data_IF_823794373280
#
_entry.id   IF_823794373280
#
_cell.length_a   1.000
_cell.length_b   1.000
_cell.length_c   1.000
_cell.angle_alpha   90.00
_cell.angle_beta   90.00
_cell.angle_gamma   90.00
#
_symmetry.space_group_name_H-M   'P 1'
#
loop_
_entity.id
_entity.type
_entity.pdbx_description
1 polymer ?
#
# COMPACT_ATOMS: atom_id res chain seq x y z
N UNK A 1 -15.04 -21.20 7.18
CA UNK A 1 -15.49 -21.72 6.14
C UNK A 1 -15.07 -21.05 5.02
N UNK A 2 -15.60 -21.29 3.95
CA UNK A 2 -15.27 -20.50 2.58
C UNK A 2 -14.61 -19.29 2.59
N UNK A 3 -14.82 -18.28 3.66
CA UNK A 3 -14.49 -16.73 3.63
C UNK A 3 -12.70 -16.63 4.68
N UNK A 4 -12.74 -17.55 4.70
CA UNK A 4 -11.26 -18.12 5.80
C UNK A 4 -9.76 -18.47 4.65
N UNK A 5 -10.46 -19.50 3.90
CA UNK A 5 -9.67 -19.62 2.89
C UNK A 5 -9.30 -18.44 1.89
N UNK A 6 -10.46 -17.70 1.69
CA UNK A 6 -10.05 -16.69 0.59
C UNK A 6 -8.94 -15.62 1.31
N UNK A 7 -9.53 -15.25 2.17
CA UNK A 7 -8.18 -14.03 3.59
C UNK A 7 -7.00 -15.02 3.41
N UNK A 8 -6.66 -16.68 3.40
CA UNK A 8 -5.49 -16.80 3.45
C UNK A 8 -5.00 -17.26 2.51
N UNK A 9 -5.64 -16.97 1.25
CA UNK A 9 -5.12 -17.09 -0.29
C UNK A 9 -4.76 -15.74 -0.64
N UNK A 10 -5.17 -14.51 -0.14
CA UNK A 10 -5.42 -13.30 -0.11
C UNK A 10 -3.63 -13.07 0.33
N UNK A 11 -3.12 -13.30 1.56
CA UNK A 11 -2.26 -13.29 2.41
C UNK A 11 -1.25 -13.92 2.02
N UNK A 12 -0.90 -15.13 1.75
CA UNK A 12 -0.16 -16.06 0.80
C UNK A 12 0.42 -15.23 -0.44
N UNK A 13 -0.23 -14.76 -1.16
CA UNK A 13 -0.34 -14.31 -2.51
C UNK A 13 1.11 -12.95 -2.26
N UNK A 14 0.72 -12.20 -1.64
CA UNK A 14 1.21 -11.02 -0.87
C UNK A 14 2.80 -11.81 0.02
N UNK A 15 3.10 -12.68 0.38
CA UNK A 15 3.89 -13.56 0.98
C UNK A 15 4.68 -13.96 -0.49
N UNK A 16 3.94 -14.69 -1.10
CA UNK A 16 4.40 -14.79 -2.60
C UNK A 16 5.52 -13.46 -3.26
N UNK A 17 4.42 -12.39 -3.27
CA UNK A 17 5.12 -11.15 -3.70
C UNK A 17 6.22 -10.87 -3.02
N UNK A 18 6.48 -10.97 -1.83
CA UNK A 18 7.71 -10.37 -1.14
C UNK A 18 8.28 -11.16 -1.57
N UNK A 19 8.34 -12.77 -1.68
CA UNK A 19 9.65 -13.59 -2.06
C UNK A 19 10.16 -13.52 -3.33
N UNK A 20 9.14 -13.27 -4.24
CA UNK A 20 9.58 -13.08 -5.35
C UNK A 20 10.75 -11.27 -6.15
N UNK A 21 9.97 -10.34 -4.95
CA UNK A 21 10.41 -9.04 -5.07
C UNK A 21 11.72 -9.51 -4.49
N UNK A 22 12.24 -9.63 -3.88
CA UNK A 22 13.74 -9.43 -2.76
C UNK A 22 14.85 -10.12 -3.48
N UNK A 23 14.59 -11.20 -4.64
CA UNK A 23 15.82 -11.21 -5.41
C UNK A 23 16.01 -10.21 -6.34
N UNK A 24 14.91 -9.56 -6.84
CA UNK A 24 14.27 -8.58 -8.08
C UNK A 24 15.34 -7.38 -7.44
N UNK A 25 15.11 -7.08 -6.32
CA UNK A 25 15.50 -6.16 -5.92
C UNK A 25 17.39 -5.75 -5.97
N UNK A 26 17.76 -7.04 -6.16
CA UNK A 26 19.15 -7.00 -6.27
C UNK A 26 19.68 -7.44 -8.23
N UNK A 27 18.67 -6.88 -9.33
CA UNK A 27 19.04 -7.20 -10.32
C UNK A 27 18.36 -5.81 -10.61
N UNK A 28 17.34 -5.17 -10.18
CA UNK A 28 16.62 -4.37 -11.12
C UNK A 28 16.70 -3.15 -10.37
N UNK A 29 16.78 -1.68 -10.91
CA UNK A 29 16.44 -0.46 -10.26
C UNK A 29 15.53 -0.27 -9.05
N UNK A 30 15.43 -0.03 -8.02
CA UNK A 30 14.38 0.32 -6.98
C UNK A 30 13.00 1.32 -7.59
N UNK A 31 13.48 2.10 -8.58
CA UNK A 31 12.47 2.74 -8.96
C UNK A 31 11.18 1.98 -10.14
N UNK A 32 11.72 0.80 -10.78
CA UNK A 32 10.85 -0.11 -11.72
C UNK A 32 10.55 -1.04 -10.81
N UNK A 33 10.66 -1.37 -9.56
CA UNK A 33 10.08 -2.20 -8.95
C UNK A 33 9.16 -1.49 -7.92
N UNK A 34 9.43 -0.26 -7.57
CA UNK A 34 8.30 0.53 -7.01
C UNK A 34 7.32 0.53 -8.16
N UNK A 35 7.39 1.41 -9.24
CA UNK A 35 6.29 1.04 -10.44
C UNK A 35 5.60 0.28 -10.50
N UNK A 36 6.34 -0.89 -10.45
CA UNK A 36 5.40 -2.54 -11.42
C UNK A 36 4.80 -3.11 -9.84
N UNK A 37 5.11 -3.02 -8.57
CA UNK A 37 4.39 -2.78 -7.25
C UNK A 37 2.83 -1.67 -7.39
N UNK A 38 3.28 -0.72 -7.68
CA UNK A 38 1.85 0.45 -7.81
C UNK A 38 0.97 -0.08 -8.91
N UNK A 39 1.98 -0.68 -10.19
CA UNK A 39 0.89 -0.77 -11.38
C UNK A 39 0.34 -1.82 -11.00
N UNK A 40 0.91 -3.20 -9.81
CA UNK A 40 -0.12 -4.25 -9.72
C UNK A 40 -1.19 -3.71 -8.77
N UNK A 41 -1.07 -3.18 -7.78
CA UNK A 41 -2.21 -2.45 -6.87
C UNK A 41 -2.97 -1.92 -7.54
N UNK A 42 -2.77 -1.34 -8.64
CA UNK A 42 -3.90 -0.35 -9.25
C UNK A 42 -4.75 -1.22 -10.10
N UNK A 43 -4.19 -2.44 -10.54
CA UNK A 43 -4.54 -3.26 -11.95
C UNK A 43 -5.43 -4.42 -10.56
N UNK A 44 -5.02 -4.48 -9.27
CA UNK A 44 -5.98 -5.32 -8.32
C UNK A 44 -6.62 -4.66 -8.25
N UNK A 45 -7.07 -3.24 -8.34
CA UNK A 45 -8.50 -2.51 -7.83
C UNK A 45 -8.97 -2.24 -8.68
N UNK A 46 -8.91 -2.44 -9.99
CA UNK A 46 -9.18 -2.02 -11.15
C UNK A 46 -10.28 -3.21 -11.40
N UNK A 47 -9.60 -4.72 -11.30
CA UNK A 47 -10.45 -6.44 -10.96
C UNK A 47 -11.43 -5.83 -10.11
N UNK A 48 -11.09 -5.42 -8.96
CA UNK A 48 -12.55 -5.10 -8.10
C UNK A 48 -13.27 -4.33 -8.01
N UNK A 49 -13.45 -3.13 -8.81
CA UNK A 49 -14.84 -2.58 -9.35
C UNK A 49 -15.52 -3.32 -10.55
N UNK A 50 -16.75 -3.42 -9.71
CA UNK A 50 -17.97 -3.90 -10.34
C UNK A 50 -18.70 -3.16 -11.25
N UNK A 51 -17.87 -2.94 -12.69
CA UNK A 51 -17.98 -2.69 -13.92
C UNK A 51 -19.57 -3.14 -14.70
N UNK A 52 -19.92 -4.06 -13.96
CA UNK A 52 -21.44 -4.37 -14.79
C UNK A 52 -22.66 -4.79 -13.56
N UNK A 53 -22.04 -4.02 -12.57
CA UNK A 53 -23.13 -3.75 -11.50
C UNK A 53 -23.15 -4.83 -10.50
N UNK A 54 -22.62 -5.76 -10.80
CA UNK A 54 -22.13 -7.45 -9.82
C UNK A 54 -20.91 -7.14 -9.61
N UNK A 55 -20.49 -8.30 -8.61
CA UNK A 55 -18.99 -8.27 -8.38
C UNK A 55 -18.84 -9.69 -8.70
N UNK A 56 -18.11 -10.23 -9.14
CA UNK A 56 -18.13 -11.66 -9.61
C UNK A 56 -17.25 -12.28 -8.44
N UNK A 57 -17.25 -13.17 -7.63
CA UNK A 57 -15.96 -13.70 -6.84
C UNK A 57 -14.87 -14.29 -7.65
N UNK A 58 -15.03 -14.48 -8.72
CA UNK A 58 -13.34 -14.73 -9.27
C UNK A 58 -12.78 -13.19 -9.38
N UNK A 59 -13.22 -12.34 -9.82
CA UNK A 59 -12.53 -11.12 -10.46
C UNK A 59 -12.18 -10.28 -8.83
N UNK A 60 -13.15 -10.45 -8.01
CA UNK A 60 -12.80 -10.11 -6.51
C UNK A 60 -11.58 -10.70 -5.98
N UNK A 61 -11.77 -11.81 -5.92
CA UNK A 61 -10.41 -12.92 -5.42
C UNK A 61 -9.47 -12.66 -6.31
N UNK A 62 -9.18 -12.45 -7.65
CA UNK A 62 -7.72 -12.30 -8.28
C UNK A 62 -7.83 -10.53 -8.19
N UNK A 63 -8.32 -9.78 -7.65
CA UNK A 63 -8.16 -8.58 -7.67
C UNK A 63 -7.02 -7.83 -6.26
N UNK A 64 -7.94 -8.95 -5.88
CA UNK A 64 -7.35 -8.88 -3.95
C UNK A 64 -5.97 -9.88 -4.12
N UNK A 65 -5.85 -10.61 -4.77
CA UNK A 65 -4.70 -11.43 -4.74
C UNK A 65 -3.27 -10.72 -5.76
N UNK A 66 -3.86 -9.88 -6.26
CA UNK A 66 -2.78 -9.35 -7.40
C UNK A 66 -2.48 -7.81 -7.06
N UNK A 67 -3.44 -7.10 -5.73
CA UNK A 67 -3.39 -6.08 -4.76
C UNK A 67 -2.53 -6.42 -3.62
N UNK A 68 -2.99 -7.43 -3.18
CA UNK A 68 -1.74 -8.14 -2.14
C UNK A 68 -0.63 -8.43 -2.22
N UNK A 69 -0.74 -9.09 -3.60
CA UNK A 69 0.91 -9.06 -4.08
C UNK A 69 2.11 -8.01 -4.70
N UNK A 70 1.25 -6.69 -5.00
CA UNK A 70 1.70 -5.88 -5.43
C UNK A 70 2.05 -4.99 -4.33
N UNK A 71 1.02 -4.90 -3.06
CA UNK A 71 1.39 -4.18 -1.91
C UNK A 71 2.18 -4.51 -0.63
N UNK A 72 2.07 -5.37 -0.48
CA UNK A 72 2.75 -6.12 0.60
C UNK A 72 5.02 -5.92 0.33
N UNK A 73 5.06 -6.07 -1.28
CA UNK A 73 6.50 -5.67 -1.46
C UNK A 73 6.98 -4.27 -1.54
N UNK A 74 5.38 -3.38 -1.88
CA UNK A 74 5.60 -2.06 -1.62
C UNK A 74 6.15 -1.53 -0.04
N UNK A 75 5.23 -1.95 0.71
CA UNK A 75 5.24 -1.61 2.04
C UNK A 75 6.35 -1.97 2.73
N UNK A 76 6.63 -3.05 2.31
CA UNK A 76 8.51 -3.70 2.93
C UNK A 76 9.41 -2.67 2.39
N UNK A 77 9.63 -2.02 0.88
CA UNK A 77 10.44 -1.26 0.23
C UNK A 77 9.85 0.45 0.98
N UNK A 78 9.09 0.36 1.12
CA UNK A 78 8.72 1.96 1.83
C UNK A 78 9.06 1.66 3.52
N UNK A 79 8.97 0.74 4.25
CA UNK A 79 9.49 0.61 5.41
C UNK A 79 11.10 1.06 5.51
N UNK A 80 11.87 0.15 4.44
CA UNK A 80 13.69 -0.17 4.35
C UNK A 80 13.92 1.58 4.17
N UNK A 81 13.51 2.21 2.80
CA UNK A 81 13.43 3.61 2.79
C UNK A 81 13.14 4.63 4.06
N UNK A 82 11.94 4.46 4.77
CA UNK A 82 11.81 5.41 5.74
C UNK A 82 12.83 5.19 6.75
N UNK A 83 13.51 3.46 7.11
CA UNK A 83 13.89 3.20 8.20
C UNK A 83 15.69 4.12 8.11
N UNK A 84 15.71 3.52 6.31
CA UNK A 84 17.20 4.12 5.97
C UNK A 84 17.50 5.54 6.59
N UNK A 85 15.86 6.67 6.01
CA UNK A 85 16.09 8.01 5.95
C UNK A 85 16.48 8.79 7.82
N UNK A 86 15.81 7.35 8.35
CA UNK A 86 16.14 7.68 9.98
C UNK A 86 16.91 7.26 10.27
N UNK A 87 17.50 6.40 9.82
CA UNK A 87 19.14 6.08 10.46
C UNK A 87 19.98 7.67 9.79
N UNK A 88 20.24 8.01 8.65
CA UNK A 88 20.53 9.21 8.02
C UNK A 88 20.75 10.04 8.98
N UNK A 89 19.19 10.34 9.46
CA UNK A 89 18.61 11.95 9.78
C UNK A 89 19.41 11.47 11.84
N UNK A 90 19.14 10.54 12.11
CA UNK A 90 19.97 10.17 13.39
C UNK A 90 21.70 10.60 13.67
N UNK A 91 22.47 9.84 12.44
CA UNK A 91 23.67 10.36 12.66
C UNK A 91 24.33 11.97 12.50
N UNK A 92 23.28 12.97 12.04
CA UNK A 92 23.19 14.47 12.19
C UNK A 92 22.68 14.92 13.54
N UNK A 93 21.23 14.93 13.97
CA UNK A 93 20.64 15.54 14.51
C UNK A 93 19.64 14.79 15.40
N UNK A 94 19.37 14.99 17.29
CA UNK A 94 18.57 13.83 17.97
C UNK A 94 17.24 14.18 17.68
N UNK A 95 16.34 14.03 16.40
CA UNK A 95 14.85 14.66 15.98
C UNK A 95 14.09 12.68 16.30
N UNK A 96 14.69 11.80 16.96
CA UNK A 96 14.02 10.76 17.16
C UNK A 96 12.79 10.51 17.48
N UNK A 97 12.62 11.32 18.79
CA UNK A 97 11.30 11.40 19.28
C UNK A 97 10.32 12.09 18.25
N UNK A 98 10.84 13.33 17.60
CA UNK A 98 9.49 14.15 16.87
C UNK A 98 9.30 13.27 15.46
N UNK A 99 10.59 12.67 14.84
CA UNK A 99 9.70 11.77 13.68
C UNK A 99 9.12 10.42 14.39
N UNK A 100 9.51 9.75 15.19
CA UNK A 100 8.53 8.79 15.73
C UNK A 100 7.12 9.02 16.33
N UNK A 101 6.94 10.19 17.07
CA UNK A 101 5.92 10.51 17.03
C UNK A 101 4.96 11.47 16.21
N UNK A 102 5.67 11.73 14.98
CA UNK A 102 4.95 12.01 13.29
C UNK A 102 4.36 10.74 13.18
N UNK A 103 5.17 9.34 12.82
CA UNK A 103 4.93 8.14 12.49
C UNK A 103 3.80 7.72 13.45
N UNK A 104 3.70 7.70 14.90
CA UNK A 104 2.63 7.24 15.80
C UNK A 104 1.51 8.44 15.83
N UNK A 105 1.77 9.13 15.37
CA UNK A 105 0.36 9.99 15.00
C UNK A 105 0.12 9.77 13.98
N UNK A 106 0.65 9.63 12.15
CA UNK A 106 -0.28 9.38 11.06
C UNK A 106 -0.81 8.09 11.17
N UNK A 107 0.52 7.14 11.98
CA UNK A 107 -0.01 5.60 11.57
C UNK A 107 -0.73 4.89 11.95
N UNK A 108 -1.36 5.38 13.25
CA UNK A 108 -2.50 5.01 14.55
C UNK A 108 -3.56 5.18 14.19
N UNK A 109 -3.87 6.61 14.11
CA UNK A 109 -5.12 7.47 13.15
C UNK A 109 -5.89 6.98 11.79
N UNK A 110 -4.79 6.48 10.69
CA UNK A 110 -4.60 5.48 9.84
C UNK A 110 -5.72 4.19 9.69
N UNK A 111 -4.74 3.42 10.85
CA UNK A 111 -5.16 1.92 11.12
C UNK A 111 -6.36 1.77 11.56
N UNK A 112 -7.05 3.05 11.77
CA UNK A 112 -8.31 3.08 13.02
C UNK A 112 -9.15 3.91 12.48
N UNK A 113 -8.92 5.13 11.94
CA UNK A 113 -9.94 5.48 11.22
C UNK A 113 -9.75 5.07 9.45
N UNK A 114 -9.53 4.44 8.89
CA UNK A 114 -9.40 3.38 7.50
C UNK A 114 -10.61 2.49 7.97
N UNK A 115 -10.23 1.77 8.69
CA UNK A 115 -11.48 0.54 8.24
C UNK A 115 -12.82 1.22 9.20
N UNK A 116 -13.29 2.42 10.40
CA UNK A 116 -14.12 2.87 10.72
C UNK A 116 -14.41 3.78 9.11
N UNK A 117 -14.21 4.52 8.67
CA UNK A 117 -14.41 5.31 7.33
C UNK A 117 -14.79 3.96 5.95
N UNK A 118 -14.40 2.55 6.23
CA UNK A 118 -14.67 1.60 5.73
C UNK A 118 -16.02 1.15 5.69
N UNK A 119 -16.24 1.21 7.15
CA UNK A 119 -17.29 0.94 7.86
C UNK A 119 -18.49 1.68 7.26
N UNK A 120 -18.43 3.23 7.42
CA UNK A 120 -19.18 4.13 7.29
C UNK A 120 -19.57 4.32 5.84
N UNK A 121 -18.73 3.91 4.82
CA UNK A 121 -19.16 4.09 3.44
C UNK A 121 -19.65 2.61 3.26
N UNK A 122 -19.74 1.23 3.49
CA UNK A 122 -20.27 0.46 3.42
C UNK A 122 -21.94 0.55 3.94
N UNK A 123 -22.22 1.20 5.01
CA UNK A 123 -23.63 1.55 5.63
C UNK A 123 -24.43 2.43 4.61
N UNK A 124 -23.18 3.75 3.90
CA UNK A 124 -23.79 4.36 2.94
C UNK A 124 -24.22 3.84 1.43
N UNK A 125 -23.43 2.83 1.47
CA UNK A 125 -24.09 2.13 -0.33
C UNK A 125 -23.35 0.49 0.30
N UNK A 126 -24.89 0.04 0.59
CA UNK A 126 -24.42 -1.80 0.24
C UNK A 126 -23.94 -2.33 -1.01
N UNK A 127 -23.95 -1.62 -1.96
CA UNK A 127 -23.20 -2.18 -3.24
C UNK A 127 -21.50 -2.68 -3.32
N UNK A 128 -21.50 -1.74 -1.90
CA UNK A 128 -19.93 -1.37 -1.81
C UNK A 128 -18.68 -0.60 -2.83
N UNK A 129 -19.87 0.18 -3.87
CA UNK A 129 -18.99 0.66 -4.84
C UNK A 129 -18.64 2.03 -4.72
N UNK A 130 -19.38 3.08 -3.29
CA UNK A 130 -18.85 4.33 -2.49
C UNK A 130 -17.22 3.46 -1.94
N UNK A 131 -17.08 2.51 -1.71
CA UNK A 131 -16.21 1.70 -0.33
C UNK A 131 -14.97 1.09 -1.06
N UNK A 132 -15.05 0.58 -2.67
CA UNK A 132 -14.01 0.92 -2.74
C UNK A 132 -13.25 1.87 -3.65
N UNK A 133 -14.49 2.57 -3.82
CA UNK A 133 -13.75 4.53 -4.52
C UNK A 133 -13.27 4.62 -3.80
N UNK A 134 -13.48 4.62 -2.80
CA UNK A 134 -12.61 5.73 -1.47
C UNK A 134 -11.54 4.89 -1.07
N UNK A 135 -11.39 3.36 -1.02
CA UNK A 135 -10.19 2.76 -0.93
C UNK A 135 -9.08 3.23 -1.83
N UNK A 136 -9.52 3.07 -3.19
CA UNK A 136 -8.76 3.50 -4.69
C UNK A 136 -8.33 5.15 -4.46
N UNK A 137 -8.96 5.34 -4.38
CA UNK A 137 -8.54 7.55 -4.06
C UNK A 137 -7.69 7.29 -2.64
N UNK A 138 -8.16 6.86 -1.46
CA UNK A 138 -7.07 6.99 -0.45
C UNK A 138 -5.53 6.08 -1.09
N UNK A 139 -5.59 5.22 -1.87
CA UNK A 139 -4.73 4.63 -2.17
C UNK A 139 -3.55 5.43 -3.21
N UNK A 140 -4.48 6.17 -4.00
CA UNK A 140 -3.89 6.92 -5.16
C UNK A 140 -2.90 7.90 -4.41
N UNK A 141 -3.98 8.83 -3.38
CA UNK A 141 -3.16 10.04 -2.80
C UNK A 141 -2.06 9.42 -1.82
N UNK A 142 -1.90 8.01 -1.38
CA UNK A 142 -1.45 7.75 -0.60
C UNK A 142 0.11 7.97 -1.62
N UNK A 143 -0.23 7.18 -2.85
CA UNK A 143 0.96 6.93 -3.74
C UNK A 143 1.55 8.15 -4.36
N UNK A 144 0.51 9.26 -4.35
CA UNK A 144 1.02 10.47 -4.98
C UNK A 144 2.06 11.11 -3.77
N UNK A 145 1.38 10.76 -2.39
CA UNK A 145 2.33 11.53 -0.78
C UNK A 145 3.62 11.05 -0.98
N UNK A 146 3.99 9.50 -1.72
CA UNK A 146 5.09 8.83 -1.52
C UNK A 146 5.56 9.04 -2.42
N UNK A 147 5.41 9.46 -3.93
CA UNK A 147 6.30 9.83 -4.92
C UNK A 147 6.79 11.37 -4.65
N UNK A 148 6.09 12.07 -4.22
CA UNK A 148 6.27 13.63 -3.72
C UNK A 148 7.55 13.70 -2.55
N UNK A 149 7.63 12.33 -1.41
CA UNK A 149 8.26 12.61 -0.66
C UNK A 149 9.42 12.16 -1.10
N UNK A 150 9.34 10.84 -1.94
CA UNK A 150 10.44 10.76 -2.07
C UNK A 150 11.44 11.02 -3.17
N UNK A 151 10.90 12.34 -3.98
CA UNK A 151 11.49 13.05 -4.96
C UNK A 151 11.83 14.16 -3.81
N UNK A 152 11.63 14.49 -2.63
CA UNK A 152 12.10 15.58 -1.55
C UNK A 152 13.13 14.90 -0.68
N UNK A 153 13.23 13.78 -0.40
CA UNK A 153 14.32 13.03 0.40
C UNK A 153 15.10 12.62 -0.15
N UNK A 154 15.19 12.00 -1.61
CA UNK A 154 16.18 11.46 -2.55
C UNK A 154 17.03 13.28 -3.38
N UNK A 155 16.80 14.19 -3.18
CA UNK A 155 17.22 15.00 -3.54
C UNK A 155 18.00 15.70 -2.57
N UNK A 156 19.39 15.24 -2.52
CA UNK A 156 20.27 15.99 -1.71
C UNK A 156 20.67 17.06 -2.55
N UNK A 157 20.31 18.12 -1.33
CA UNK A 157 20.73 19.74 -1.73
C UNK A 157 21.82 19.96 -3.23
N UNK A 158 21.18 20.16 -3.87
CA UNK A 158 21.83 21.18 -4.99
C UNK A 158 21.37 22.94 -4.25
N UNK A 159 22.23 23.21 -2.92
CA UNK A 159 22.39 24.83 -2.70
C UNK A 159 23.78 24.12 -1.35
#
# INVERSE_FOLDING_TARGET
GRGDDVASGILVSGVIGIAVFDPLKKTQPLRTLIFLSVFLVLLGFSLCFPWKGRMDIVSFTCGCCLSSFGFLPLSNIANDIVSAAIVKVYSEHGELVWLQLFWSMTRLPARALGPLALILALDLDPTGITCFLLLTSISFIALVIFFVFRQSLLSPDLQ
#
